data_IF_709650823761
#
_entry.id   IF_709650823761
#
_cell.length_a   1.000
_cell.length_b   1.000
_cell.length_c   1.000
_cell.angle_alpha   90.00
_cell.angle_beta   90.00
_cell.angle_gamma   90.00
#
_symmetry.space_group_name_H-M   'P 1'
#
loop_
_entity.id
_entity.type
_entity.pdbx_description
1 polymer ?
#
# COMPACT_ATOMS: atom_id res chain seq x y z
N UNK A 1 18.15 12.16 13.28
CA UNK A 1 18.18 12.02 11.65
C UNK A 1 16.39 13.67 11.59
N UNK A 2 15.45 12.95 12.08
CA UNK A 2 14.27 14.21 11.95
C UNK A 2 14.29 14.87 12.29
N UNK A 3 15.40 15.74 13.59
CA UNK A 3 15.42 16.80 14.26
C UNK A 3 16.26 18.05 13.13
N UNK A 4 17.71 16.79 12.36
CA UNK A 4 18.31 17.39 11.61
C UNK A 4 17.97 17.84 10.19
N UNK A 5 16.73 17.53 10.00
CA UNK A 5 16.00 17.62 7.78
C UNK A 5 14.88 18.50 8.70
N UNK A 6 14.49 18.78 9.88
CA UNK A 6 13.19 19.63 9.87
C UNK A 6 11.99 19.09 9.92
N UNK A 7 11.95 17.74 9.82
CA UNK A 7 10.92 16.49 10.16
C UNK A 7 10.27 16.53 11.39
N UNK A 8 9.75 17.68 11.81
CA UNK A 8 9.41 17.25 13.14
C UNK A 8 8.05 17.89 13.43
N UNK A 9 7.10 17.49 13.49
CA UNK A 9 5.36 17.80 14.18
C UNK A 9 5.61 18.47 15.78
N UNK A 10 5.16 20.15 15.14
CA UNK A 10 5.18 21.06 16.14
C UNK A 10 3.81 21.04 16.04
N UNK A 11 2.98 20.86 17.93
CA UNK A 11 1.65 21.12 18.21
C UNK A 11 1.45 22.67 17.89
N UNK A 12 1.12 23.29 16.73
CA UNK A 12 0.53 24.59 16.04
C UNK A 12 -0.97 24.69 16.54
N UNK A 13 -1.69 23.71 16.91
CA UNK A 13 -3.64 23.70 17.24
C UNK A 13 -3.80 23.19 18.47
N UNK A 14 -4.99 23.75 19.34
CA UNK A 14 -5.46 23.75 19.91
C UNK A 14 -6.24 21.52 19.82
N UNK A 15 -6.59 21.41 18.40
CA UNK A 15 -7.17 20.22 18.35
C UNK A 15 -5.95 18.71 18.18
N UNK A 16 -4.86 19.10 18.27
CA UNK A 16 -3.65 18.20 18.63
C UNK A 16 -3.46 17.27 19.89
N UNK A 17 -3.39 16.62 19.84
CA UNK A 17 -3.19 15.32 21.54
C UNK A 17 -1.57 15.82 22.26
N UNK A 18 -0.97 15.97 20.86
CA UNK A 18 0.46 16.44 22.03
C UNK A 18 1.15 17.58 22.31
N UNK A 19 1.54 17.06 23.25
CA UNK A 19 2.55 18.67 24.03
C UNK A 19 3.87 18.86 23.49
N UNK A 20 4.07 17.61 22.78
CA UNK A 20 6.13 17.57 22.54
C UNK A 20 5.82 17.32 20.78
N UNK A 21 6.93 17.60 20.71
CA UNK A 21 7.22 17.67 19.20
C UNK A 21 7.87 16.16 18.70
N UNK A 22 7.06 15.27 17.88
CA UNK A 22 7.50 14.26 17.64
C UNK A 22 7.94 14.00 16.17
N UNK A 23 9.13 13.40 16.51
CA UNK A 23 9.84 13.12 14.78
C UNK A 23 8.62 12.26 13.91
N UNK A 24 8.22 12.95 12.72
CA UNK A 24 7.75 12.40 11.63
C UNK A 24 8.41 11.05 10.64
N UNK A 25 9.41 10.59 10.76
CA UNK A 25 10.20 9.71 9.86
C UNK A 25 10.05 8.64 10.16
N UNK A 26 9.39 7.66 11.18
CA UNK A 26 8.93 6.72 11.77
C UNK A 26 9.11 5.30 10.84
N UNK A 27 8.49 5.96 10.10
CA UNK A 27 7.83 5.16 8.86
C UNK A 27 9.17 4.94 7.87
N UNK A 28 9.93 5.87 7.64
CA UNK A 28 11.19 5.85 6.88
C UNK A 28 11.63 4.66 7.21
N UNK A 29 12.34 4.39 8.07
CA UNK A 29 12.66 3.64 9.26
C UNK A 29 12.21 1.89 8.80
N UNK A 30 11.26 1.87 9.13
CA UNK A 30 10.12 0.56 8.88
C UNK A 30 10.46 0.43 7.29
N UNK A 31 10.03 1.44 6.25
CA UNK A 31 10.06 0.86 4.66
C UNK A 31 11.57 0.68 4.48
N UNK A 32 12.85 1.52 5.15
CA UNK A 32 14.01 0.93 4.62
C UNK A 32 14.21 -0.40 5.59
N UNK A 33 13.84 -0.93 6.39
CA UNK A 33 13.50 -2.58 6.67
C UNK A 33 13.10 -3.63 5.92
N UNK A 34 12.47 -3.01 5.77
CA UNK A 34 11.27 -3.88 4.56
C UNK A 34 12.41 -3.83 3.39
N UNK A 35 12.57 -2.86 2.40
CA UNK A 35 13.51 -2.82 1.19
C UNK A 35 14.47 -3.89 1.29
N UNK A 36 15.57 -3.48 2.55
CA UNK A 36 16.65 -4.28 2.88
C UNK A 36 15.82 -6.03 2.90
N UNK A 37 14.88 -6.37 2.97
CA UNK A 37 14.25 -7.75 3.82
C UNK A 37 14.18 -8.22 2.11
N UNK A 38 13.73 -7.66 1.29
CA UNK A 38 13.39 -8.16 -0.17
C UNK A 38 14.33 -8.00 -0.57
N UNK A 39 15.58 -7.23 -0.41
CA UNK A 39 16.66 -7.15 -1.35
C UNK A 39 16.83 -8.49 -1.02
N UNK A 40 17.52 -8.90 -0.03
CA UNK A 40 18.46 -9.88 0.70
C UNK A 40 17.22 -11.45 0.64
N UNK A 41 16.32 -11.38 0.23
CA UNK A 41 15.51 -12.38 0.17
C UNK A 41 14.38 -13.17 -0.79
N UNK A 42 14.17 -12.06 -1.68
CA UNK A 42 13.56 -11.77 -2.82
C UNK A 42 14.72 -11.90 -4.03
N UNK A 43 14.40 -12.74 -5.52
CA UNK A 43 14.99 -12.49 -6.41
C UNK A 43 14.18 -11.85 -7.22
N UNK A 44 13.72 -10.41 -7.02
CA UNK A 44 13.49 -9.73 -8.01
C UNK A 44 13.72 -8.99 -8.94
N UNK A 45 14.82 -9.78 -9.61
CA UNK A 45 15.62 -9.59 -11.00
C UNK A 45 14.60 -9.97 -11.93
N UNK A 46 14.23 -11.56 -11.31
CA UNK A 46 13.36 -12.24 -12.29
C UNK A 46 11.62 -12.01 -12.02
N UNK A 47 11.33 -10.95 -11.31
CA UNK A 47 10.17 -10.51 -11.55
C UNK A 47 9.62 -8.86 -11.67
N UNK A 48 9.33 -8.25 -13.05
CA UNK A 48 9.63 -7.52 -13.11
C UNK A 48 7.72 -6.77 -12.82
N UNK A 49 6.91 -7.54 -12.22
CA UNK A 49 5.48 -7.09 -11.60
C UNK A 49 6.23 -6.61 -10.04
N UNK A 50 7.14 -6.91 -9.56
CA UNK A 50 7.76 -7.25 -8.12
C UNK A 50 8.50 -5.51 -8.18
N UNK A 51 9.44 -5.52 -9.38
CA UNK A 51 10.23 -4.32 -9.77
C UNK A 51 9.12 -2.95 -9.73
N UNK A 52 8.10 -3.01 -10.44
CA UNK A 52 7.34 -2.21 -10.55
C UNK A 52 6.21 -1.83 -9.02
N UNK A 53 5.77 -2.94 -8.42
CA UNK A 53 5.27 -2.72 -6.96
C UNK A 53 6.48 -1.88 -6.35
N UNK A 54 7.46 -2.02 -6.31
CA UNK A 54 8.77 -1.54 -5.14
C UNK A 54 8.63 0.07 -5.61
N UNK A 55 9.29 0.14 -7.28
CA UNK A 55 8.92 1.32 -7.39
C UNK A 55 7.80 2.29 -7.47
N UNK A 56 6.87 2.22 -7.56
CA UNK A 56 5.63 2.36 -6.71
C UNK A 56 5.65 3.03 -5.82
N UNK A 57 5.77 2.49 -4.74
CA UNK A 57 5.86 2.19 -3.36
C UNK A 57 7.38 2.95 -2.97
N UNK A 58 8.60 3.22 -3.60
CA UNK A 58 9.61 4.25 -3.10
C UNK A 58 9.22 5.63 -3.57
N UNK A 59 7.95 6.11 -4.74
CA UNK A 59 7.53 7.33 -4.69
C UNK A 59 6.67 7.79 -3.61
N UNK A 60 5.79 6.78 -3.43
CA UNK A 60 4.81 7.19 -2.24
C UNK A 60 5.88 7.71 -1.35
N UNK A 61 6.58 6.67 -0.78
CA UNK A 61 7.38 6.77 0.35
C UNK A 61 7.97 8.52 0.41
N UNK A 62 9.10 8.58 -0.46
CA UNK A 62 9.72 9.90 -1.11
C UNK A 62 8.44 10.72 -0.89
N UNK A 63 7.10 11.30 -1.65
CA UNK A 63 6.79 11.80 -1.65
C UNK A 63 6.00 12.41 -0.39
N UNK A 64 5.90 11.49 0.67
CA UNK A 64 5.62 11.20 2.23
C UNK A 64 6.80 12.15 2.83
N UNK A 65 7.78 11.68 2.53
CA UNK A 65 8.76 12.12 3.17
C UNK A 65 9.17 13.75 2.97
N UNK A 66 8.82 13.96 1.50
CA UNK A 66 8.67 15.82 1.38
C UNK A 66 7.47 16.30 1.34
N UNK A 67 6.86 15.78 1.44
CA UNK A 67 5.28 16.15 2.70
C UNK A 67 5.44 16.23 3.48
N UNK A 68 5.98 15.70 4.57
CA UNK A 68 6.41 15.71 5.90
C UNK A 68 7.51 17.03 5.82
N UNK A 69 8.17 17.37 5.17
CA UNK A 69 9.29 18.70 5.34
C UNK A 69 8.45 19.76 4.77
N UNK A 70 8.04 19.70 3.84
CA UNK A 70 7.37 20.69 2.92
C UNK A 70 5.92 21.36 2.71
N UNK A 71 5.20 20.17 3.43
CA UNK A 71 3.42 20.36 3.36
C UNK A 71 3.26 20.91 1.76
N UNK A 72 3.48 19.57 1.49
CA UNK A 72 3.24 19.87 -0.26
C UNK A 72 1.02 20.03 -0.49
N UNK A 73 0.86 21.24 -1.72
CA UNK A 73 -0.58 21.01 -1.93
C UNK A 73 -1.13 19.50 -2.43
N UNK A 74 -2.16 19.48 -2.19
CA UNK A 74 -3.11 18.45 -2.20
C UNK A 74 -3.00 17.68 -3.63
N UNK A 75 -3.53 18.62 -4.62
CA UNK A 75 -3.21 18.72 -5.99
C UNK A 75 -1.93 17.88 -6.23
N UNK A 76 -0.76 18.57 -6.11
CA UNK A 76 0.53 17.39 -6.34
C UNK A 76 0.70 16.25 -5.53
N UNK A 77 0.17 16.06 -4.79
CA UNK A 77 0.18 14.50 -3.82
C UNK A 77 -0.49 13.58 -4.71
N UNK A 78 -1.74 13.79 -5.35
CA UNK A 78 -2.99 13.07 -5.70
C UNK A 78 -2.25 13.21 -7.00
N UNK A 79 -1.63 13.77 -8.24
CA UNK A 79 -0.96 13.56 -9.12
C UNK A 79 0.63 12.97 -9.23
N UNK A 80 0.94 12.60 -8.03
CA UNK A 80 2.39 11.87 -8.30
C UNK A 80 1.55 10.56 -7.52
N UNK A 81 0.71 10.16 -6.93
CA UNK A 81 -0.12 8.94 -6.34
C UNK A 81 -0.12 8.65 -7.72
N UNK A 82 -1.23 9.03 -8.17
CA UNK A 82 -1.48 8.43 -9.87
C UNK A 82 -0.36 7.94 -10.62
N UNK A 83 0.40 9.05 -10.92
CA UNK A 83 1.98 8.30 -11.48
C UNK A 83 2.26 6.80 -11.08
N UNK A 84 2.49 7.11 -9.64
CA UNK A 84 2.96 5.98 -8.90
C UNK A 84 2.34 4.42 -8.88
N UNK A 85 1.16 4.97 -8.93
CA UNK A 85 -0.21 3.59 -9.06
C UNK A 85 0.10 2.79 -10.64
N UNK A 86 0.31 4.01 -11.38
CA UNK A 86 0.46 3.55 -13.11
C UNK A 86 1.19 3.05 -13.47
N UNK A 87 2.34 2.69 -12.59
CA UNK A 87 3.95 1.92 -12.95
C UNK A 87 3.78 0.63 -12.57
N UNK A 88 2.93 -0.24 -11.75
CA UNK A 88 2.74 -1.71 -11.51
C UNK A 88 0.88 -2.24 -12.18
N UNK A 89 0.01 -0.99 -12.50
CA UNK A 89 -0.79 -1.41 -13.44
C UNK A 89 -0.57 -1.30 -14.57
N UNK A 90 0.72 -0.70 -15.42
CA UNK A 90 0.85 -0.71 -16.78
C UNK A 90 1.77 -1.88 -16.76
N UNK A 91 2.33 -2.88 -16.04
CA UNK A 91 3.29 -3.74 -15.35
C UNK A 91 2.70 -5.16 -14.93
N UNK A 92 1.50 -5.26 -15.67
CA UNK A 92 0.74 -6.30 -15.29
C UNK A 92 0.45 -6.44 -13.70
N UNK A 93 0.00 -5.41 -13.00
CA UNK A 93 -0.05 -5.59 -11.60
C UNK A 93 -1.59 -5.04 -11.39
N UNK A 94 -2.85 -5.85 -12.40
CA UNK A 94 -3.86 -5.08 -12.41
C UNK A 94 -5.10 -5.98 -12.15
N UNK A 95 -6.53 -5.08 -11.38
CA UNK A 95 -7.57 -6.06 -11.38
C UNK A 95 -8.35 -6.44 -12.53
N UNK A 96 -8.22 -7.59 -12.96
CA UNK A 96 -8.77 -8.03 -14.32
C UNK A 96 -10.58 -8.56 -13.73
N UNK A 97 -10.70 -9.05 -12.79
CA UNK A 97 -12.65 -9.00 -12.49
C UNK A 97 -12.39 -8.77 -11.25
N UNK A 98 -13.78 -8.46 -10.98
CA UNK A 98 -14.72 -8.65 -10.22
C UNK A 98 -15.44 -9.38 -9.82
N UNK A 99 -15.64 -10.35 -8.39
CA UNK A 99 -16.85 -11.14 -8.05
C UNK A 99 -17.90 -10.65 -8.55
N UNK A 100 -18.56 -11.33 -9.61
CA UNK A 100 -20.28 -11.18 -9.31
C UNK A 100 -21.09 -11.33 -8.04
N UNK A 101 -21.69 -9.92 -7.64
CA UNK A 101 -22.82 -10.78 -6.83
C UNK A 101 -23.83 -10.97 -6.81
N UNK A 102 -24.34 -11.46 -8.42
CA UNK A 102 -25.40 -11.79 -8.50
C UNK A 102 -25.28 -12.92 -8.71
N UNK A 103 -25.69 -14.14 -7.89
CA UNK A 103 -25.34 -15.59 -7.99
C UNK A 103 -26.54 -16.06 -8.99
N UNK A 104 -27.44 -15.37 -9.49
CA UNK A 104 -28.13 -16.36 -10.10
C UNK A 104 -27.71 -16.01 -11.76
N UNK A 105 -27.00 -15.35 -12.18
CA UNK A 105 -26.42 -14.62 -13.15
C UNK A 105 -25.31 -16.15 -13.83
N UNK A 106 -25.30 -16.76 -13.86
CA UNK A 106 -24.50 -17.45 -14.46
C UNK A 106 -23.03 -17.20 -14.78
N UNK A 107 -22.76 -15.52 -14.77
CA UNK A 107 -21.11 -15.87 -14.32
C UNK A 107 -20.69 -15.31 -12.78
N UNK A 108 -19.71 -16.08 -12.85
CA UNK A 108 -19.09 -15.84 -11.42
C UNK A 108 -18.46 -14.42 -11.18
N UNK A 109 -17.78 -14.10 -12.65
CA UNK A 109 -16.82 -12.37 -12.61
C UNK A 109 -17.17 -11.49 -13.39
N UNK A 110 -17.35 -10.22 -13.36
CA UNK A 110 -17.53 -9.22 -14.22
C UNK A 110 -15.89 -9.22 -14.65
N UNK A 111 -15.44 -9.42 -15.95
CA UNK A 111 -13.82 -9.41 -16.82
C UNK A 111 -14.46 -7.12 -16.67
N UNK A 112 -12.99 -7.08 -16.26
CA UNK A 112 -13.02 -5.64 -16.42
C UNK A 112 -12.04 -4.88 -18.02
N UNK A 113 -11.71 -5.52 -18.49
CA UNK A 113 -10.87 -5.60 -20.11
C UNK A 113 -10.00 -4.20 -19.52
N UNK A 114 -10.51 -2.93 -20.55
CA UNK A 114 -9.87 -1.77 -20.65
C UNK A 114 -10.27 -0.73 -19.02
N UNK A 115 -11.04 -0.91 -18.21
CA UNK A 115 -11.57 -0.95 -17.22
C UNK A 115 -10.56 -1.49 -16.07
N UNK A 116 -9.70 -2.07 -16.35
CA UNK A 116 -8.83 -2.76 -15.39
C UNK A 116 -7.69 -1.77 -14.68
N UNK A 117 -7.12 -0.74 -15.73
CA UNK A 117 -5.97 -0.32 -15.51
C UNK A 117 -6.92 0.89 -14.66
N UNK A 118 -7.99 1.69 -15.20
CA UNK A 118 -8.22 2.65 -14.35
C UNK A 118 -9.07 2.69 -12.77
N UNK A 119 -9.46 1.35 -12.51
CA UNK A 119 -9.70 0.70 -11.45
C UNK A 119 -8.28 0.57 -10.44
N UNK A 120 -7.52 -0.16 -11.07
CA UNK A 120 -6.39 -0.64 -10.18
C UNK A 120 -5.72 0.55 -9.80
N UNK A 121 -5.89 2.27 -10.63
CA UNK A 121 -5.19 3.07 -10.23
C UNK A 121 -5.73 3.86 -9.07
N UNK A 122 -7.06 3.65 -9.83
CA UNK A 122 -8.35 4.05 -8.43
C UNK A 122 -8.17 3.40 -6.77
N UNK A 123 -8.22 2.61 -7.04
CA UNK A 123 -8.02 1.38 -6.11
C UNK A 123 -7.15 1.71 -5.50
N UNK A 124 -5.47 1.65 -5.53
CA UNK A 124 -4.60 1.93 -5.14
C UNK A 124 -4.54 3.37 -4.45
N UNK A 125 -4.86 4.29 -5.23
CA UNK A 125 -4.45 6.04 -5.24
C UNK A 125 -6.20 6.12 -3.69
N UNK A 126 -7.34 4.91 -3.75
CA UNK A 126 -7.79 4.97 -2.68
C UNK A 126 -7.50 4.62 -2.00
N UNK A 127 -7.07 3.73 -1.32
CA UNK A 127 -5.84 2.57 -0.59
C UNK A 127 -5.09 3.71 0.41
N UNK A 128 -4.31 3.93 -0.43
CA UNK A 128 -3.43 4.79 0.11
C UNK A 128 -3.36 6.57 0.82
N UNK A 129 -4.68 7.19 0.13
CA UNK A 129 -5.11 8.41 0.80
C UNK A 129 -6.17 7.85 2.06
N UNK A 130 -6.81 6.70 2.08
CA UNK A 130 -7.58 5.61 3.32
C UNK A 130 -6.97 5.63 4.50
N UNK A 131 -6.09 5.06 4.01
CA UNK A 131 -4.95 5.13 5.44
C UNK A 131 -3.99 6.10 5.97
N UNK A 132 -3.47 6.85 5.16
CA UNK A 132 -3.04 7.98 5.39
C UNK A 132 -3.93 8.96 6.60
N UNK A 133 -5.34 9.06 5.90
CA UNK A 133 -6.40 9.22 6.53
C UNK A 133 -6.57 9.06 7.91
N UNK A 134 -6.69 7.46 8.05
CA UNK A 134 -6.52 6.89 9.60
C UNK A 134 -5.01 7.00 10.17
N UNK A 135 -4.47 7.39 10.04
CA UNK A 135 -3.45 7.72 10.41
C UNK A 135 -3.41 8.86 11.33
N UNK A 136 -4.55 9.42 11.71
CA UNK A 136 -5.27 10.87 13.11
C UNK A 136 -4.85 10.47 14.13
N UNK A 137 -4.49 8.72 14.66
CA UNK A 137 -4.65 8.52 16.02
C UNK A 137 -3.53 7.39 16.18
N UNK A 138 -2.76 7.53 17.52
CA UNK A 138 -1.73 6.51 18.13
C UNK A 138 -2.20 5.48 17.81
N UNK A 139 -1.61 4.48 16.90
CA UNK A 139 -1.57 2.72 16.46
C UNK A 139 -2.87 2.80 15.64
N UNK A 140 -3.79 3.26 15.06
CA UNK A 140 -5.22 2.66 14.56
C UNK A 140 -4.33 2.68 12.96
N UNK A 141 -3.37 3.17 12.08
CA UNK A 141 -3.14 2.73 11.30
C UNK A 141 -2.47 1.01 11.44
N UNK A 142 -1.79 1.29 12.27
CA UNK A 142 -0.80 0.48 12.53
C UNK A 142 -1.40 -0.80 12.88
N UNK A 143 -2.71 -1.11 13.80
CA UNK A 143 -3.33 -1.79 14.35
C UNK A 143 -4.32 -2.45 13.44
N UNK A 144 -5.12 -1.23 12.13
CA UNK A 144 -5.71 -1.70 10.79
C UNK A 144 -4.83 -2.82 9.83
N UNK A 145 -3.36 -2.26 9.92
CA UNK A 145 -2.32 -2.66 8.56
C UNK A 145 -2.42 -4.21 9.32
N UNK A 146 -1.83 -4.58 10.49
CA UNK A 146 -1.30 -4.97 11.11
C UNK A 146 -2.45 -6.67 11.29
N UNK A 147 -3.90 -6.42 11.74
CA UNK A 147 -4.98 -7.06 11.01
C UNK A 147 -4.92 -8.11 9.88
N UNK A 148 -5.06 -6.88 9.08
CA UNK A 148 -5.14 -7.05 7.06
C UNK A 148 -4.16 -8.10 7.13
N UNK A 149 -2.97 -7.33 7.06
CA UNK A 149 -1.30 -8.46 6.99
C UNK A 149 -1.62 -9.59 7.58
N UNK A 150 -2.37 -9.81 8.90
CA UNK A 150 -2.27 -11.20 9.36
C UNK A 150 -3.46 -12.22 8.60
N UNK A 151 -4.95 -10.92 8.47
CA UNK A 151 -5.75 -11.83 7.45
C UNK A 151 -5.44 -12.22 6.03
N UNK A 152 -4.35 -11.70 5.65
CA UNK A 152 -3.99 -12.11 4.40
C UNK A 152 -3.20 -13.03 3.76
N UNK A 153 -2.42 -13.12 5.37
CA UNK A 153 -1.65 -14.63 5.39
C UNK A 153 -1.85 -15.44 5.83
N UNK A 154 -3.25 -15.78 6.92
CA UNK A 154 -4.03 -16.89 7.36
C UNK A 154 -4.63 -17.13 5.72
N UNK A 155 -5.11 -16.35 5.12
CA UNK A 155 -5.68 -16.88 3.80
C UNK A 155 -4.78 -17.40 3.18
N UNK A 156 -3.66 -16.69 2.92
CA UNK A 156 -2.71 -17.22 2.18
C UNK A 156 -2.53 -19.09 2.14
N UNK A 157 -1.64 -19.32 3.82
CA UNK A 157 -1.89 -20.25 4.11
C UNK A 157 -2.89 -21.58 3.87
N UNK A 158 -4.18 -20.99 4.05
CA UNK A 158 -5.37 -21.58 3.83
C UNK A 158 -5.01 -22.07 2.44
N UNK A 159 -4.92 -21.40 1.50
CA UNK A 159 -4.97 -21.49 -0.14
C UNK A 159 -3.69 -22.68 -0.37
N UNK A 160 -2.44 -22.53 0.31
CA UNK A 160 -1.13 -23.33 0.06
C UNK A 160 -1.38 -24.79 0.59
N UNK A 161 -2.37 -25.03 1.57
CA UNK A 161 -2.25 -26.17 2.67
C UNK A 161 -3.79 -26.71 1.29
N UNK A 162 -4.98 -26.36 0.71
CA UNK A 162 -5.96 -27.18 0.41
C UNK A 162 -5.10 -28.03 -1.04
N UNK A 163 -4.57 -27.43 -1.95
CA UNK A 163 -3.76 -28.18 -3.24
C UNK A 163 -3.08 -30.03 -2.43
N UNK A 164 -3.01 -29.85 -1.39
CA UNK A 164 -2.03 -30.54 -1.14
C UNK A 164 -3.42 -32.02 -0.72
N UNK A 165 -4.19 -31.38 0.18
CA UNK A 165 -5.27 -32.08 0.43
C UNK A 165 -6.21 -32.85 -0.39
N UNK A 166 -6.23 -32.58 -1.64
CA UNK A 166 -7.21 -32.72 -2.48
C UNK A 166 -6.50 -33.97 -3.46
N UNK A 167 -5.18 -33.99 -3.38
CA UNK A 167 -4.35 -34.98 -3.92
C UNK A 167 -4.02 -36.10 -3.23
N UNK A 168 -4.18 -36.15 -2.02
CA UNK A 168 -4.23 -37.54 -1.26
C UNK A 168 -5.40 -38.54 -1.24
N UNK A 169 -6.67 -37.92 -1.62
CA UNK A 169 -7.64 -38.50 -2.09
C UNK A 169 -8.26 -39.27 -3.75
N UNK A 170 -7.29 -38.87 -4.36
CA UNK A 170 -7.29 -39.23 -5.62
C UNK A 170 -6.00 -40.43 -5.95
#
# INVERSE_FOLDING_TARGET
>A
FAYKVGAIDVPKDARRMHHKPIPRLGGLAIFAGFMVSILLFVDIRLNPQMQSILLGAVIIVVLGVVDDIMALPAKLKFVVQIAAALIPALNGVSIQALSNPNIFSGNAYWVLDWLSIPITVLWIVGITNAVNLIDGLDGLANGVSAISAATVLVLSLIHISEPTRLRRIS
#
